data_IF_690191190927
#
_entry.id   IF_690191190927
#
_cell.length_a   1.000
_cell.length_b   1.000
_cell.length_c   1.000
_cell.angle_alpha   90.00
_cell.angle_beta   90.00
_cell.angle_gamma   90.00
#
_symmetry.space_group_name_H-M   'P 1'
#
loop_
_entity.id
_entity.type
_entity.pdbx_description
1 polymer ?
#
# COMPACT_ATOMS: atom_id res chain seq x y z
N UNK A 1 -32.46 18.27 -16.87
CA UNK A 1 -33.41 17.65 -16.27
C UNK A 1 -34.20 19.07 -16.21
N UNK A 2 -35.89 19.16 -15.89
CA UNK A 2 -36.81 19.86 -15.98
C UNK A 2 -37.22 20.02 -14.93
N UNK A 3 -36.40 20.53 -14.05
CA UNK A 3 -36.71 20.71 -12.13
C UNK A 3 -37.66 21.24 -12.52
N UNK A 4 -38.90 21.06 -12.10
CA UNK A 4 -40.23 22.10 -11.65
C UNK A 4 -39.87 23.58 -10.99
N UNK A 5 -40.86 24.38 -11.67
CA UNK A 5 -40.67 25.64 -11.19
C UNK A 5 -40.43 25.85 -9.82
N UNK A 6 -40.96 25.06 -8.92
CA UNK A 6 -40.60 24.79 -7.10
C UNK A 6 -39.18 24.73 -7.01
N UNK A 7 -39.03 23.87 -7.58
CA UNK A 7 -36.94 23.58 -7.25
C UNK A 7 -36.92 24.20 -8.29
N UNK A 8 -36.73 25.15 -8.99
CA UNK A 8 -35.76 26.48 -9.32
C UNK A 8 -36.06 27.71 -8.44
N UNK A 9 -37.34 27.70 -7.80
CA UNK A 9 -37.48 28.50 -6.76
C UNK A 9 -36.55 28.67 -5.72
N UNK A 10 -36.70 27.33 -5.02
CA UNK A 10 -35.81 27.20 -3.77
C UNK A 10 -34.38 27.41 -4.16
N UNK A 11 -34.11 26.67 -5.23
CA UNK A 11 -32.74 26.60 -5.63
C UNK A 11 -32.03 28.33 -6.22
N UNK A 12 -32.56 29.19 -6.38
CA UNK A 12 -32.61 30.65 -6.48
C UNK A 12 -32.85 31.17 -4.71
N UNK A 13 -33.33 30.82 -3.97
CA UNK A 13 -33.28 31.06 -2.43
C UNK A 13 -31.86 30.68 -1.68
N UNK A 14 -31.85 29.80 -2.17
CA UNK A 14 -30.49 28.56 -1.71
C UNK A 14 -29.41 29.57 -2.12
N UNK A 15 -29.09 29.58 -3.64
CA UNK A 15 -28.30 30.76 -3.90
C UNK A 15 -27.84 31.87 -3.14
N UNK A 16 -29.16 32.26 -2.83
CA UNK A 16 -29.15 33.74 -2.65
C UNK A 16 -28.62 33.83 -0.56
N UNK A 17 -28.93 32.75 0.06
CA UNK A 17 -28.58 32.77 1.53
C UNK A 17 -27.04 32.17 1.48
N UNK A 18 -26.30 31.44 0.53
CA UNK A 18 -25.36 31.24 -0.04
C UNK A 18 -24.06 32.26 -0.56
N UNK A 19 -24.60 32.84 -0.92
CA UNK A 19 -24.14 34.18 -1.82
C UNK A 19 -23.53 34.99 -1.06
N UNK A 20 -24.70 34.79 0.67
CA UNK A 20 -24.63 36.73 1.47
C UNK A 20 -23.95 35.78 2.95
N UNK A 21 -22.89 34.61 2.31
CA UNK A 21 -21.99 33.69 3.85
C UNK A 21 -21.00 34.96 4.12
N UNK A 22 -21.13 35.44 5.33
CA UNK A 22 -20.16 36.60 5.30
C UNK A 22 -18.51 36.23 5.78
N UNK A 23 -17.83 35.45 5.51
CA UNK A 23 -16.89 35.36 6.11
C UNK A 23 -16.08 33.77 5.49
N UNK A 24 -15.34 34.31 4.87
CA UNK A 24 -14.47 32.82 3.95
C UNK A 24 -13.64 32.07 5.09
N UNK A 25 -13.25 32.91 5.85
CA UNK A 25 -12.34 32.19 6.84
C UNK A 25 -13.15 31.67 8.29
N UNK A 26 -13.31 30.22 9.10
CA UNK A 26 -13.86 30.14 9.96
C UNK A 26 -12.81 29.50 11.33
N UNK A 27 -13.45 29.90 12.81
CA UNK A 27 -12.79 29.45 13.58
C UNK A 27 -13.86 28.47 14.46
N UNK A 28 -12.69 27.33 14.51
CA UNK A 28 -13.99 26.29 15.01
C UNK A 28 -12.08 25.08 15.89
N UNK A 29 -13.26 25.00 16.87
CA UNK A 29 -12.20 24.08 17.88
C UNK A 29 -11.84 22.47 17.28
N UNK A 30 -10.90 22.08 17.12
CA UNK A 30 -9.71 21.33 16.51
C UNK A 30 -11.31 19.86 16.37
N UNK A 31 -11.44 19.26 17.26
CA UNK A 31 -12.81 18.31 17.29
C UNK A 31 -13.72 18.13 16.31
N UNK A 32 -14.12 20.02 16.27
CA UNK A 32 -15.30 20.43 15.38
C UNK A 32 -14.98 20.08 13.89
N UNK A 33 -13.27 20.62 13.70
CA UNK A 33 -12.87 20.79 12.04
C UNK A 33 -12.74 18.97 12.01
N UNK A 34 -12.33 17.91 12.34
CA UNK A 34 -12.17 16.90 12.33
C UNK A 34 -13.38 16.31 11.99
N UNK A 35 -14.05 16.00 12.90
CA UNK A 35 -15.50 15.30 12.84
C UNK A 35 -16.70 15.86 12.72
N UNK A 36 -16.82 17.01 12.55
CA UNK A 36 -18.26 17.81 11.75
C UNK A 36 -18.71 18.95 12.89
N UNK A 37 -19.13 19.58 12.33
CA UNK A 37 -19.71 21.09 12.66
C UNK A 37 -21.11 21.04 11.52
N UNK A 38 -21.84 22.14 12.46
CA UNK A 38 -23.29 21.96 11.70
C UNK A 38 -23.14 23.20 10.65
N UNK A 39 -22.67 23.52 9.31
CA UNK A 39 -23.02 24.33 8.53
C UNK A 39 -24.02 24.89 7.58
N UNK A 40 -23.71 25.71 7.60
CA UNK A 40 -25.50 26.67 7.19
C UNK A 40 -25.38 26.39 5.61
N UNK A 41 -24.15 26.41 5.10
CA UNK A 41 -24.36 26.45 3.43
C UNK A 41 -24.64 25.15 3.11
N UNK A 42 -24.19 23.81 4.37
CA UNK A 42 -24.47 22.22 4.23
C UNK A 42 -25.50 22.38 4.28
N UNK A 43 -26.65 22.66 5.33
CA UNK A 43 -27.72 22.57 5.90
C UNK A 43 -28.85 23.43 4.66
N UNK A 44 -28.05 24.42 4.27
CA UNK A 44 -29.00 25.18 3.22
C UNK A 44 -28.64 24.27 1.51
N UNK A 45 -27.83 23.15 1.72
CA UNK A 45 -27.51 22.30 -0.36
C UNK A 45 -28.04 20.99 0.46
N UNK A 46 -28.17 20.62 1.59
CA UNK A 46 -28.90 19.03 2.08
C UNK A 46 -30.09 18.56 1.37
N UNK A 47 -31.15 19.31 1.51
CA UNK A 47 -31.92 19.12 0.46
C UNK A 47 -32.13 18.76 -1.19
N UNK A 48 -31.05 19.12 -1.32
CA UNK A 48 -30.76 19.79 -3.58
C UNK A 48 -29.80 18.45 -3.47
N UNK A 49 -28.73 18.28 -2.49
CA UNK A 49 -27.76 16.97 -2.82
C UNK A 49 -28.37 15.98 -2.19
N UNK A 50 -29.14 15.59 -1.59
CA UNK A 50 -29.83 14.27 -1.43
C UNK A 50 -30.71 13.83 -2.73
N UNK A 51 -31.24 14.72 -3.18
CA UNK A 51 -32.25 14.72 -4.94
C UNK A 51 -31.37 13.80 -5.63
N UNK A 52 -30.02 14.47 -5.40
CA UNK A 52 -28.85 13.35 -6.33
C UNK A 52 -28.43 11.73 -5.83
N UNK A 53 -28.58 11.76 -4.58
CA UNK A 53 -27.93 10.95 -3.85
C UNK A 53 -26.74 10.67 -3.53
N UNK A 54 -25.80 11.96 -3.69
CA UNK A 54 -24.51 12.13 -3.73
C UNK A 54 -23.99 12.56 -2.02
N UNK A 55 -25.26 13.07 -1.05
CA UNK A 55 -24.56 13.36 -0.26
C UNK A 55 -24.88 12.23 0.98
N UNK A 56 -23.53 11.84 1.53
CA UNK A 56 -23.54 10.74 2.55
C UNK A 56 -23.22 11.30 4.29
N UNK A 57 -23.31 12.25 4.14
CA UNK A 57 -22.53 13.15 5.57
C UNK A 57 -23.93 14.26 5.76
N UNK A 58 -23.96 14.13 7.48
CA UNK A 58 -24.96 15.11 7.96
C UNK A 58 -24.35 16.48 8.16
N UNK A 59 -22.89 16.47 8.59
CA UNK A 59 -22.02 17.05 9.24
C UNK A 59 -20.80 17.72 8.09
N UNK A 60 -20.17 18.99 8.30
CA UNK A 60 -19.18 19.29 7.47
C UNK A 60 -18.19 18.90 8.45
N UNK A 61 -17.07 18.30 7.83
CA UNK A 61 -15.78 17.94 8.65
C UNK A 61 -14.28 16.78 7.83
N UNK A 62 -13.72 17.07 7.95
CA UNK A 62 -12.22 16.77 7.30
C UNK A 62 -12.45 15.23 7.48
N UNK A 63 -13.23 14.56 8.67
CA UNK A 63 -13.25 12.79 8.75
C UNK A 63 -14.23 12.91 9.26
N UNK A 64 -15.25 13.23 8.81
CA UNK A 64 -16.77 12.92 9.29
C UNK A 64 -17.37 12.22 8.68
N UNK A 65 -16.70 11.19 7.76
CA UNK A 65 -17.38 9.94 7.28
C UNK A 65 -16.35 8.90 8.05
N UNK A 66 -15.28 9.07 8.73
CA UNK A 66 -14.39 7.89 9.49
C UNK A 66 -14.77 7.51 10.35
N UNK A 67 -15.59 8.60 10.93
CA UNK A 67 -15.76 7.70 12.40
C UNK A 67 -16.87 6.97 12.58
N UNK A 68 -16.32 5.04 12.74
CA UNK A 68 -17.84 4.42 12.88
C UNK A 68 -18.74 3.93 11.94
N UNK A 69 -17.93 4.56 10.37
CA UNK A 69 -18.79 4.32 9.28
C UNK A 69 -17.92 4.03 8.69
N UNK A 70 -17.65 2.16 7.86
CA UNK A 70 -17.27 1.90 6.24
C UNK A 70 -17.08 2.68 5.54
N UNK A 71 -16.28 2.98 4.79
CA UNK A 71 -16.53 4.25 3.78
C UNK A 71 -16.50 3.29 1.97
N UNK A 72 -15.87 2.61 2.02
CA UNK A 72 -15.82 1.89 0.75
C UNK A 72 -15.72 -0.07 1.24
N UNK A 73 -16.38 -0.36 0.44
CA UNK A 73 -16.07 -1.93 0.31
C UNK A 73 -14.93 -2.37 -1.04
N UNK A 74 -13.69 -3.39 -0.08
CA UNK A 74 -12.67 -3.55 -0.99
C UNK A 74 -12.71 -5.13 -1.12
N UNK A 75 -12.71 -5.87 -2.46
CA UNK A 75 -12.84 -7.42 -2.51
C UNK A 75 -11.35 -7.14 -2.54
N UNK A 76 -10.35 -7.83 -1.88
CA UNK A 76 -9.28 -8.38 -1.60
C UNK A 76 -8.87 -9.73 -2.57
N UNK A 77 -8.02 -9.68 -2.82
CA UNK A 77 -7.52 -11.01 -3.93
C UNK A 77 -6.84 -12.44 -2.45
N UNK A 78 -7.61 -13.25 -2.25
CA UNK A 78 -6.70 -13.79 -0.73
C UNK A 78 -5.20 -14.86 -1.57
N UNK A 79 -5.22 -15.08 -2.39
CA UNK A 79 -3.99 -15.63 -2.62
C UNK A 79 -4.23 -17.21 -2.88
N UNK A 80 -5.41 -17.85 -2.58
CA UNK A 80 -5.23 -19.04 -2.56
C UNK A 80 -5.37 -19.56 -3.87
N UNK A 81 -6.01 -18.93 -5.18
CA UNK A 81 -5.82 -19.47 -6.49
C UNK A 81 -4.39 -19.07 -7.50
N UNK A 82 -3.91 -18.08 -6.61
CA UNK A 82 -2.55 -17.04 -7.48
C UNK A 82 -1.41 -16.74 -6.54
N UNK A 83 -0.77 -16.83 -5.46
CA UNK A 83 -0.15 -16.18 -4.44
C UNK A 83 0.40 -15.31 -4.75
N UNK A 84 0.96 -14.93 -5.90
CA UNK A 84 1.11 -13.58 -6.70
C UNK A 84 0.26 -12.22 -6.30
N UNK A 85 -1.01 -12.47 -6.71
CA UNK A 85 -1.95 -11.90 -6.06
C UNK A 85 -2.51 -11.45 -4.93
N UNK A 86 -1.90 -12.14 -3.87
CA UNK A 86 -2.26 -11.99 -2.44
C UNK A 86 -2.04 -10.47 -2.54
N UNK A 87 -3.75 -10.08 -1.41
CA UNK A 87 -3.55 -8.60 -1.10
C UNK A 87 -3.86 -7.94 -2.32
N UNK A 88 -4.05 -8.31 -3.16
CA UNK A 88 -4.43 -7.11 -4.41
C UNK A 88 -5.72 -6.97 -4.18
N UNK A 89 -5.96 -5.48 -4.43
CA UNK A 89 -7.25 -4.78 -4.48
C UNK A 89 -8.07 -5.84 -6.22
N UNK A 90 -9.18 -6.10 -6.07
CA UNK A 90 -9.76 -6.62 -7.50
C UNK A 90 -11.40 -6.06 -7.80
N UNK A 91 -11.84 -4.98 -6.19
CA UNK A 91 -12.86 -4.31 -6.66
C UNK A 91 -12.70 -2.93 -5.29
N UNK A 92 -13.63 -2.50 -5.81
CA UNK A 92 -13.94 -1.16 -5.02
C UNK A 92 -15.37 -0.69 -5.11
N UNK A 93 -16.25 -1.30 -3.94
CA UNK A 93 -17.55 -0.88 -4.87
C UNK A 93 -18.07 -1.72 -5.42
N UNK A 94 -17.70 -2.76 -5.89
CA UNK A 94 -18.34 -3.87 -7.07
C UNK A 94 -17.82 -2.99 -8.60
N UNK A 95 -16.51 -2.35 -8.82
CA UNK A 95 -16.20 -1.69 -9.57
C UNK A 95 -14.59 -2.28 -9.87
N UNK A 96 -14.14 -2.99 -10.99
CA UNK A 96 -12.64 -3.34 -11.09
C UNK A 96 -11.77 -1.93 -11.55
N UNK A 97 -11.92 -0.89 -11.95
CA UNK A 97 -11.28 0.78 -11.97
C UNK A 97 -12.02 1.74 -11.46
N UNK A 98 -11.38 2.78 -11.44
CA UNK A 98 -11.71 4.18 -11.24
C UNK A 98 -12.57 4.73 -12.76
N UNK A 99 -13.59 5.72 -12.21
CA UNK A 99 -13.69 7.22 -13.36
C UNK A 99 -13.19 8.27 -12.86
N UNK A 100 -12.46 8.25 -12.77
CA UNK A 100 -11.84 9.73 -12.02
C UNK A 100 -10.84 10.27 -12.99
N UNK A 101 -9.81 9.28 -13.99
CA UNK A 101 -8.74 10.10 -14.62
C UNK A 101 -8.78 9.86 -15.88
N UNK A 102 -8.20 9.82 -16.94
CA UNK A 102 -7.96 10.17 -18.06
C UNK A 102 -7.43 9.02 -18.78
N UNK A 103 -7.07 8.04 -18.19
CA UNK A 103 -6.40 6.78 -18.73
C UNK A 103 -6.98 5.40 -18.10
N UNK A 104 -6.94 4.16 -18.55
CA UNK A 104 -7.14 2.97 -17.81
C UNK A 104 -5.88 2.93 -16.39
N UNK A 105 -5.21 2.91 -16.98
CA UNK A 105 -3.40 2.82 -16.26
C UNK A 105 -3.67 3.84 -14.69
N UNK A 106 -4.18 5.07 -14.88
CA UNK A 106 -4.53 6.09 -13.96
C UNK A 106 -5.57 5.56 -12.93
N UNK A 107 -6.92 4.84 -13.30
CA UNK A 107 -7.76 4.31 -13.31
C UNK A 107 -8.02 2.92 -12.56
N UNK A 108 -6.43 2.28 -12.73
CA UNK A 108 -6.39 1.09 -12.26
C UNK A 108 -6.36 0.97 -10.63
N UNK A 109 -7.40 0.21 -9.94
CA UNK A 109 -7.34 -0.20 -8.49
C UNK A 109 -6.12 -1.20 -8.50
N UNK A 110 -5.81 -2.18 -9.24
CA UNK A 110 -4.45 -3.32 -8.79
C UNK A 110 -3.10 -2.97 -8.21
N UNK A 111 -3.62 -3.41 -6.60
CA UNK A 111 -2.18 -2.51 -5.77
C UNK A 111 -3.18 -3.63 -4.49
N UNK A 112 -2.03 -3.09 -3.44
CA UNK A 112 -1.92 -3.73 -1.85
C UNK A 112 -3.06 -2.48 -1.52
N UNK A 113 -3.19 -2.60 -0.08
CA UNK A 113 -3.95 -2.11 0.92
C UNK A 113 -2.75 -1.17 1.64
N UNK A 114 -1.55 -1.79 1.17
CA UNK A 114 0.17 -1.12 2.06
C UNK A 114 0.41 -2.13 3.05
N UNK A 115 -0.46 -2.86 3.71
CA UNK A 115 -0.15 -4.15 4.66
C UNK A 115 0.91 -5.02 4.47
N UNK A 116 0.21 -5.75 3.60
CA UNK A 116 0.87 -7.30 2.76
C UNK A 116 1.16 -6.84 1.23
N UNK A 117 2.19 -7.43 0.89
CA UNK A 117 2.18 -7.41 -0.56
C UNK A 117 2.76 -9.13 -0.72
N UNK A 118 2.40 -9.45 -2.07
CA UNK A 118 2.82 -10.97 -2.65
C UNK A 118 4.57 -11.09 -1.89
N UNK A 119 5.18 -11.88 -1.67
CA UNK A 119 6.43 -12.06 -1.18
C UNK A 119 7.09 -12.36 -2.71
N UNK A 120 6.60 -12.77 -3.66
CA UNK A 120 7.23 -12.59 -5.03
C UNK A 120 7.28 -11.21 -5.71
N UNK A 121 6.46 -10.29 -5.45
CA UNK A 121 6.94 -9.04 -6.21
C UNK A 121 7.75 -8.07 -4.91
N UNK A 122 8.65 -8.75 -3.96
CA UNK A 122 9.14 -8.17 -3.27
C UNK A 122 11.08 -7.93 -3.79
N UNK A 123 11.22 -7.61 -5.08
CA UNK A 123 12.54 -7.83 -5.43
C UNK A 123 12.84 -5.91 -5.40
N UNK A 124 13.95 -5.99 -5.29
CA UNK A 124 14.38 -4.89 -5.34
C UNK A 124 14.21 -3.71 -7.06
N UNK A 125 14.23 -4.11 -7.75
CA UNK A 125 13.58 -3.77 -9.30
C UNK A 125 12.56 -3.60 -9.48
N UNK A 126 11.29 -4.08 -8.45
CA UNK A 126 10.22 -4.05 -8.91
C UNK A 126 9.13 -2.73 -8.05
N UNK A 127 8.21 -2.15 -8.63
CA UNK A 127 7.66 -1.01 -8.12
C UNK A 127 6.61 -1.94 -7.42
N UNK A 128 6.27 -1.24 -6.25
CA UNK A 128 5.29 -1.59 -5.86
C UNK A 128 3.83 -1.09 -6.00
N UNK A 129 2.88 -1.09 -5.67
CA UNK A 129 1.37 -0.18 -5.73
C UNK A 129 0.75 -0.11 -4.44
N UNK A 130 0.72 1.01 -3.95
CA UNK A 130 -0.49 0.91 -2.81
C UNK A 130 -1.44 1.86 -2.86
N UNK A 131 -3.03 1.24 -2.87
CA UNK A 131 -4.07 1.79 -3.34
C UNK A 131 -4.61 3.44 -2.41
N UNK A 132 -4.36 4.28 -2.38
CA UNK A 132 -4.95 5.34 -1.61
C UNK A 132 -6.56 5.99 -1.74
N UNK A 133 -7.13 5.52 -0.91
CA UNK A 133 -8.80 5.74 -1.03
C UNK A 133 -9.31 7.11 -1.34
N UNK A 134 -8.24 7.74 -0.30
CA UNK A 134 -8.63 9.67 -0.45
C UNK A 134 -7.79 10.06 -1.51
N UNK A 135 -6.79 9.31 -1.97
CA UNK A 135 -6.03 10.11 -3.18
C UNK A 135 -6.46 9.50 -4.36
N UNK A 136 -7.81 8.82 -4.47
CA UNK A 136 -8.44 7.98 -5.38
C UNK A 136 -7.20 7.73 -6.67
N UNK A 137 -6.29 6.81 -6.06
CA UNK A 137 -5.46 6.22 -7.34
C UNK A 137 -4.57 5.72 -6.57
N UNK A 138 -4.07 4.30 -7.19
CA UNK A 138 -2.61 3.63 -6.85
C UNK A 138 -1.02 4.88 -6.55
N UNK A 139 -0.50 4.89 -5.59
CA UNK A 139 0.88 5.34 -5.26
C UNK A 139 2.11 4.43 -5.79
N UNK A 140 2.79 4.81 -6.20
CA UNK A 140 3.92 3.72 -6.69
C UNK A 140 4.89 4.00 -5.24
N UNK A 141 5.67 2.79 -4.97
CA UNK A 141 6.59 3.10 -4.19
C UNK A 141 7.98 1.47 -4.70
N UNK A 142 8.77 2.26 -4.73
CA UNK A 142 10.38 1.57 -5.29
C UNK A 142 11.04 1.74 -3.93
N UNK A 143 12.25 0.66 -4.32
CA UNK A 143 13.02 0.01 -3.13
C UNK A 143 14.15 1.17 -3.12
N UNK A 144 14.31 2.14 -1.63
CA UNK A 144 15.41 2.77 -1.34
C UNK A 144 16.40 1.84 -1.08
N UNK A 145 16.32 1.46 0.04
CA UNK A 145 17.38 0.65 0.99
C UNK A 145 17.07 -0.78 1.97
N UNK A 146 18.07 -0.95 2.41
CA UNK A 146 17.90 -2.13 3.23
C UNK A 146 18.04 -1.59 4.73
N UNK A 147 17.30 -1.96 5.77
CA UNK A 147 17.19 -1.74 6.83
C UNK A 147 16.79 -2.71 8.09
N UNK A 148 17.49 -2.62 9.10
CA UNK A 148 17.57 -3.20 10.13
C UNK A 148 16.69 -2.59 11.40
N UNK A 149 16.14 -3.18 12.02
CA UNK A 149 15.48 -3.02 13.18
C UNK A 149 15.75 -3.58 14.35
N UNK A 150 16.03 -3.25 15.71
CA UNK A 150 16.43 -3.77 17.12
C UNK A 150 17.02 -5.54 17.13
N UNK A 151 16.29 -5.43 16.73
CA UNK A 151 16.10 -7.53 16.63
C UNK A 151 16.20 -8.36 15.53
N UNK A 152 17.33 -7.23 14.82
CA UNK A 152 18.33 -7.68 13.92
C UNK A 152 17.49 -8.65 12.99
N UNK A 153 16.27 -7.67 12.70
CA UNK A 153 15.12 -8.52 11.37
C UNK A 153 15.23 -7.33 9.91
N UNK A 154 15.45 -7.88 9.01
CA UNK A 154 16.09 -7.20 8.04
C UNK A 154 15.19 -6.77 7.03
N UNK A 155 14.88 -5.48 6.89
CA UNK A 155 13.47 -5.13 6.15
C UNK A 155 13.89 -4.42 4.89
N UNK A 156 12.97 -4.55 3.68
CA UNK A 156 13.33 -3.17 2.66
C UNK A 156 12.10 -2.07 2.96
N UNK A 157 12.59 -0.76 2.72
CA UNK A 157 12.58 0.27 2.81
C UNK A 157 12.12 0.91 1.26
N UNK A 158 10.91 0.51 0.96
CA UNK A 158 10.52 1.40 0.17
C UNK A 158 9.30 2.76 -0.06
N UNK A 159 9.85 3.47 -1.03
CA UNK A 159 9.78 4.84 -1.20
C UNK A 159 8.80 5.43 -1.86
N UNK A 160 8.12 6.43 -1.63
CA UNK A 160 7.18 7.20 -2.75
C UNK A 160 8.20 7.86 -3.84
N UNK A 161 8.43 7.50 -5.22
CA UNK A 161 9.17 8.17 -6.09
C UNK A 161 9.04 10.35 -5.85
N UNK A 162 10.18 10.94 -5.63
CA UNK A 162 10.05 11.95 -5.51
C UNK A 162 9.02 13.33 -6.19
N UNK A 163 8.72 12.63 -7.61
CA UNK A 163 8.04 13.23 -8.64
C UNK A 163 6.54 12.71 -8.56
N UNK A 164 6.13 11.51 -8.12
CA UNK A 164 4.77 11.08 -7.42
C UNK A 164 3.65 11.99 -8.24
N UNK A 165 4.03 13.42 -7.57
CA UNK A 165 2.69 14.63 -7.90
C UNK A 165 3.66 15.81 -8.80
N UNK A 166 4.96 15.08 -9.30
CA UNK A 166 4.80 16.05 -10.67
C UNK A 166 3.71 16.63 -11.65
N UNK A 167 3.94 17.60 -12.24
CA UNK A 167 3.09 17.90 -13.42
C UNK A 167 3.73 16.97 -14.65
N UNK A 168 2.78 16.96 -15.87
CA UNK A 168 3.82 15.72 -16.94
C UNK A 168 4.91 16.31 -17.68
N UNK A 169 5.58 17.76 -17.76
CA UNK A 169 6.85 18.15 -17.99
C UNK A 169 7.89 17.57 -17.48
N UNK A 170 7.45 17.04 -15.78
CA UNK A 170 8.98 16.38 -14.99
C UNK A 170 8.57 15.26 -15.28
N UNK A 171 7.21 14.40 -15.06
CA UNK A 171 6.89 13.18 -14.98
C UNK A 171 5.67 12.94 -16.02
N UNK A 172 5.98 12.66 -17.26
CA UNK A 172 4.65 12.41 -18.14
C UNK A 172 3.88 11.39 -17.70
N UNK A 173 4.22 10.43 -17.22
CA UNK A 173 3.42 9.31 -16.45
C UNK A 173 1.99 10.03 -15.95
N UNK A 174 2.13 11.25 -15.18
CA UNK A 174 1.37 11.88 -14.55
C UNK A 174 -0.03 12.61 -15.39
N UNK A 175 0.22 12.92 -16.79
CA UNK A 175 -0.42 13.44 -17.61
C UNK A 175 -2.26 13.33 -17.89
N UNK A 176 -2.24 11.43 -17.36
CA UNK A 176 -3.70 11.08 -17.20
C UNK A 176 -4.09 11.98 -15.38
N UNK A 177 -3.67 12.14 -14.77
CA UNK A 177 -4.13 12.88 -13.55
C UNK A 177 -4.33 14.46 -13.51
N UNK A 178 -4.04 15.31 -14.60
CA UNK A 178 -4.09 16.17 -15.23
C UNK A 178 -6.12 15.94 -15.17
N UNK A 179 -6.87 17.55 -15.18
CA UNK A 179 -8.10 17.36 -15.79
C UNK A 179 -8.44 17.27 -17.57
N UNK A 180 -9.36 15.65 -17.82
CA UNK A 180 -9.58 15.52 -18.78
C UNK A 180 -10.20 16.26 -19.96
N UNK A 181 -11.36 17.56 -19.46
CA UNK A 181 -11.59 18.23 -20.23
C UNK A 181 -11.13 19.68 -20.70
N UNK A 182 -10.04 20.15 -19.69
CA UNK A 182 -8.93 21.22 -20.27
C UNK A 182 -7.97 21.02 -20.36
N UNK A 183 -7.25 19.83 -20.03
CA UNK A 183 -5.95 19.26 -19.93
C UNK A 183 -5.31 19.82 -19.03
N UNK A 184 -5.94 20.48 -18.23
CA UNK A 184 -4.79 21.85 -17.26
C UNK A 184 -4.52 21.16 -15.90
N UNK A 185 -3.66 21.28 -16.11
CA UNK A 185 -3.08 20.32 -14.61
C UNK A 185 -2.69 21.27 -13.91
N UNK A 186 -2.49 20.93 -12.37
CA UNK A 186 -2.20 21.45 -10.98
C UNK A 186 -1.03 21.80 -10.98
N UNK A 187 -0.37 23.02 -10.44
CA UNK A 187 1.06 22.92 -10.13
C UNK A 187 2.26 21.49 -9.70
N UNK A 188 3.42 21.75 -10.13
CA UNK A 188 4.52 20.39 -9.53
C UNK A 188 4.32 20.35 -8.24
N UNK A 189 3.82 18.80 -7.69
CA UNK A 189 4.19 19.13 -6.21
C UNK A 189 2.08 18.66 -5.43
N UNK A 190 1.54 18.54 -6.62
CA UNK A 190 0.47 18.75 -6.04
C UNK A 190 -1.06 17.95 -7.07
N UNK A 191 -1.63 16.74 -6.42
CA UNK A 191 -2.98 16.52 -7.06
C UNK A 191 -4.38 17.00 -6.65
N UNK A 192 -4.85 17.17 -7.73
CA UNK A 192 -6.49 17.46 -8.02
C UNK A 192 -7.24 16.37 -8.06
N UNK A 193 -7.71 16.06 -6.83
CA UNK A 193 -8.61 15.10 -6.12
C UNK A 193 -10.16 16.30 -6.29
N UNK A 194 -10.55 17.30 -6.87
CA UNK A 194 -12.02 17.13 -6.47
C UNK A 194 -12.78 16.49 -6.79
N UNK A 195 -12.69 15.75 -7.91
CA UNK A 195 -13.96 15.07 -8.40
C UNK A 195 -14.18 13.27 -7.63
N UNK A 196 -12.92 13.09 -6.86
CA UNK A 196 -13.38 12.51 -6.15
C UNK A 196 -13.57 12.13 -4.54
N UNK A 197 -13.60 13.66 -4.41
CA UNK A 197 -14.32 14.70 -3.06
C UNK A 197 -16.04 14.87 -3.16
N UNK A 198 -16.45 14.27 -4.24
CA UNK A 198 -17.62 14.93 -4.29
C UNK A 198 -17.86 16.66 -4.81
N UNK A 199 -16.78 17.09 -5.87
CA UNK A 199 -16.48 18.50 -6.42
C UNK A 199 -15.85 19.06 -5.63
N UNK A 200 -15.69 18.94 -3.98
CA UNK A 200 -14.91 20.06 -3.20
C UNK A 200 -13.83 19.92 -3.85
N UNK A 201 -13.32 21.51 -3.96
CA UNK A 201 -11.49 21.89 -4.59
C UNK A 201 -10.91 22.00 -3.92
N UNK A 202 -10.76 20.22 -3.58
CA UNK A 202 -9.49 19.93 -2.43
C UNK A 202 -8.11 19.33 -3.20
N UNK A 203 -7.06 19.60 -2.71
CA UNK A 203 -5.98 19.07 -3.86
C UNK A 203 -4.70 18.53 -2.38
N UNK A 204 -4.24 17.65 -3.37
CA UNK A 204 -3.20 17.00 -2.05
C UNK A 204 -1.69 17.17 -2.66
N UNK A 205 -0.89 17.05 -1.54
CA UNK A 205 0.58 17.67 -1.67
C UNK A 205 1.22 16.61 -0.94
N UNK A 206 2.56 16.88 -0.53
CA UNK A 206 3.18 16.30 0.73
C UNK A 206 3.41 17.50 1.35
N UNK A 207 3.88 17.16 2.87
CA UNK A 207 3.32 18.48 4.07
C UNK A 207 4.80 19.14 3.44
N UNK A 208 3.96 20.99 3.70
CA UNK A 208 4.50 22.20 3.79
C UNK A 208 4.70 22.03 2.57
N UNK A 209 4.15 21.49 1.21
CA UNK A 209 4.19 21.54 0.22
C UNK A 209 5.88 21.48 -0.37
N UNK A 210 6.33 20.44 0.16
CA UNK A 210 8.11 19.87 -0.10
C UNK A 210 7.83 18.64 -1.54
N UNK A 211 9.05 19.22 -2.18
CA UNK A 211 8.98 19.17 -3.64
C UNK A 211 8.00 19.81 -4.83
N UNK A 212 7.22 20.48 -4.46
CA UNK A 212 6.42 21.06 -4.75
C UNK A 212 7.17 22.43 -5.49
N UNK A 213 6.39 23.14 -6.56
CA UNK A 213 7.01 24.51 -7.04
C UNK A 213 7.23 25.22 -6.11
N UNK A 214 8.05 26.01 -5.85
CA UNK A 214 8.57 27.30 -5.06
C UNK A 214 7.49 28.32 -4.82
N UNK A 215 6.53 28.41 -5.63
CA UNK A 215 5.66 29.61 -5.57
C UNK A 215 4.60 29.00 -4.55
N UNK A 216 4.51 27.91 -4.58
CA UNK A 216 3.38 27.70 -3.61
C UNK A 216 3.91 27.94 -1.91
N UNK A 217 5.08 27.84 -1.73
CA UNK A 217 5.66 28.58 -0.48
C UNK A 217 5.58 29.55 -0.47
N UNK A 218 5.93 30.85 -1.42
CA UNK A 218 5.75 31.94 -1.26
C UNK A 218 4.65 32.81 -1.11
N UNK A 219 3.42 32.27 -1.88
CA UNK A 219 1.86 32.86 -1.08
C UNK A 219 1.69 32.31 0.14
N UNK A 220 2.19 31.74 1.06
CA UNK A 220 1.96 31.09 1.79
C UNK A 220 2.91 31.22 3.48
N UNK A 221 2.65 32.25 4.40
CA UNK A 221 4.10 32.31 5.52
C UNK A 221 3.82 31.35 6.34
N UNK A 222 5.10 30.45 6.58
CA UNK A 222 5.04 29.79 7.62
C UNK A 222 5.82 28.35 7.54
N UNK A 223 5.43 27.79 6.33
CA UNK A 223 5.63 26.92 5.25
C UNK A 223 7.21 26.51 5.65
N UNK A 224 7.60 25.52 5.96
CA UNK A 224 8.95 24.79 6.58
C UNK A 224 8.89 23.15 5.80
N UNK A 225 9.35 22.78 5.25
CA UNK A 225 9.33 21.57 4.53
C UNK A 225 10.53 20.88 5.12
N UNK A 226 10.64 19.73 5.00
CA UNK A 226 11.43 19.13 6.11
C UNK A 226 11.44 18.00 5.60
N UNK A 227 12.38 17.16 4.71
CA UNK A 227 12.50 16.05 3.76
C UNK A 227 12.28 14.74 4.87
N UNK A 228 12.81 14.76 6.39
CA UNK A 228 12.87 13.92 7.17
C UNK A 228 11.75 13.57 7.98
N UNK A 229 10.75 14.21 7.79
CA UNK A 229 9.83 14.52 8.98
C UNK A 229 8.61 14.30 7.55
N UNK A 230 8.45 14.82 5.87
CA UNK A 230 7.50 14.98 5.29
C UNK A 230 7.58 13.92 4.07
N UNK A 231 8.58 12.94 4.51
CA UNK A 231 8.29 11.82 3.68
C UNK A 231 7.45 10.32 3.71
N UNK A 232 7.45 9.83 2.52
CA UNK A 232 6.58 8.23 2.70
C UNK A 232 7.31 7.13 2.74
N UNK A 233 7.66 6.34 3.48
CA UNK A 233 8.12 4.72 2.91
C UNK A 233 7.06 3.89 4.11
N UNK A 234 7.70 3.10 3.57
CA UNK A 234 6.85 1.40 4.04
C UNK A 234 8.55 0.64 4.06
N UNK A 235 8.60 -0.03 5.11
CA UNK A 235 9.48 -1.08 5.41
C UNK A 235 8.56 -2.70 5.75
N UNK A 236 9.21 -3.14 4.67
CA UNK A 236 8.64 -4.84 3.90
C UNK A 236 9.37 -5.89 4.77
N UNK A 237 9.12 -7.05 5.74
CA UNK A 237 10.05 -7.47 5.94
C UNK A 237 9.93 -8.78 4.40
N UNK A 238 11.37 -9.36 3.59
CA UNK A 238 11.32 -9.63 2.37
C UNK A 238 10.81 -10.62 2.11
N UNK A 239 10.72 -11.42 3.23
CA UNK A 239 10.40 -13.06 2.71
C UNK A 239 8.90 -13.20 3.49
N UNK A 240 8.20 -12.41 4.43
CA UNK A 240 6.81 -12.14 4.80
C UNK A 240 5.86 -11.30 3.69
N UNK A 241 6.27 -10.48 3.34
CA UNK A 241 5.54 -9.71 2.44
C UNK A 241 4.75 -8.69 3.37
N UNK A 242 5.23 -8.60 4.61
CA UNK A 242 4.21 -7.83 6.13
C UNK A 242 5.14 -6.49 5.81
N UNK A 243 4.31 -5.09 6.08
CA UNK A 243 4.68 -4.27 6.80
C UNK A 243 4.99 -4.16 8.11
N UNK A 244 6.57 -3.82 8.44
CA UNK A 244 6.40 -3.35 10.01
C UNK A 244 6.65 -2.31 10.83
N UNK A 245 7.06 -1.35 9.89
CA UNK A 245 7.02 0.08 9.91
C UNK A 245 6.80 0.55 8.48
N UNK A 246 6.08 2.15 8.89
CA UNK A 246 6.08 2.62 7.44
C UNK A 246 5.54 3.72 8.29
N UNK A 247 5.34 5.18 7.15
CA UNK A 247 5.06 6.24 7.12
C UNK A 247 4.23 7.00 6.27
N UNK A 248 3.29 7.41 6.59
CA UNK A 248 2.86 8.08 5.05
C UNK A 248 2.28 9.58 5.46
N UNK A 249 2.46 10.75 4.82
CA UNK A 249 2.60 12.19 5.29
C UNK A 249 2.20 12.68 4.24
N UNK A 250 0.97 13.01 4.58
CA UNK A 250 0.08 13.90 3.55
C UNK A 250 -0.74 15.34 3.79
N UNK A 251 -0.61 16.64 2.56
CA UNK A 251 -1.24 17.37 3.08
C UNK A 251 -2.48 17.54 2.18
N UNK A 252 -3.75 18.41 2.70
CA UNK A 252 -4.85 18.63 2.51
C UNK A 252 -5.50 20.24 2.00
N UNK A 253 -4.99 20.51 1.18
CA UNK A 253 -5.44 21.98 0.85
C UNK A 253 -6.82 22.37 0.04
N UNK A 254 -6.96 23.83 -0.47
CA UNK A 254 -7.68 23.82 -0.91
C UNK A 254 -7.68 24.76 -2.00
N UNK A 255 -8.06 24.88 -3.08
CA UNK A 255 -7.92 25.83 -4.12
C UNK A 255 -8.96 27.01 -3.97
N UNK A 256 -8.44 28.08 -3.82
CA UNK A 256 -9.47 29.33 -4.54
C UNK A 256 -9.71 29.05 -5.58
N UNK A 257 -11.26 28.94 -5.70
CA UNK A 257 -12.23 29.67 -6.92
C UNK A 257 -13.63 30.33 -6.65
N UNK A 258 -12.91 31.88 -7.29
CA UNK A 258 -14.14 32.73 -7.09
C UNK A 258 -14.98 32.40 -8.36
N UNK A 259 -15.85 33.17 -7.63
CA UNK A 259 -17.52 33.17 -8.23
C UNK A 259 -18.04 34.09 -7.86
N UNK A 260 -18.85 34.81 -8.93
CA UNK A 260 -19.36 36.39 -9.25
C UNK A 260 -20.59 36.24 -8.21
N UNK A 261 -21.22 35.07 -7.64
CA UNK A 261 -21.80 34.41 -6.87
C UNK A 261 -21.57 34.53 -5.46
N UNK A 262 -20.48 34.70 -5.03
CA UNK A 262 -19.60 34.47 -3.57
C UNK A 262 -18.73 35.49 -3.62
N UNK A 263 -19.03 36.40 -2.64
CA UNK A 263 -18.35 37.78 -2.50
C UNK A 263 -16.92 37.86 -1.23
N UNK A 264 -17.48 36.91 -0.78
CA UNK A 264 -16.51 36.39 0.32
C UNK A 264 -15.08 35.99 0.27
N UNK A 265 -14.51 35.59 -1.08
CA UNK A 265 -13.44 34.91 -1.37
C UNK A 265 -12.47 35.81 -2.45
N UNK A 266 -13.49 37.12 -2.88
CA UNK A 266 -12.98 38.08 -3.78
C UNK A 266 -11.67 38.92 -3.72
N UNK A 267 -11.34 38.76 -2.08
CA UNK A 267 -9.83 39.71 -1.95
C UNK A 267 -8.57 38.41 -1.75
N UNK A 268 -9.04 36.99 -1.85
CA UNK A 268 -8.04 36.31 -2.30
C UNK A 268 -7.68 36.05 -3.94
N UNK A 269 -6.19 35.58 -4.32
CA UNK A 269 -6.05 35.62 -5.69
C UNK A 269 -7.08 33.88 -6.05
N UNK A 270 -7.00 34.02 -7.67
CA UNK A 270 -7.81 32.89 -8.67
C UNK A 270 -6.62 31.98 -8.22
N UNK A 271 -7.47 30.58 -7.63
CA UNK A 271 -6.21 29.73 -8.19
C UNK A 271 -4.97 29.11 -7.24
N UNK A 272 -5.29 30.27 -6.06
CA UNK A 272 -4.41 30.21 -4.37
C UNK A 272 -4.63 28.85 -3.98
N UNK A 273 -3.68 28.24 -3.53
CA UNK A 273 -3.62 26.93 -2.83
C UNK A 273 -3.68 27.09 -1.04
N UNK A 274 -4.76 27.28 -0.47
CA UNK A 274 -4.48 26.95 0.95
C UNK A 274 -4.57 26.16 1.84
N UNK A 275 -3.04 25.71 2.48
CA UNK A 275 -2.78 24.35 2.89
C UNK A 275 -3.78 24.53 4.14
N UNK A 276 -4.86 23.53 4.43
CA UNK A 276 -5.65 22.69 5.68
C UNK A 276 -5.28 22.32 6.92
N UNK A 277 -4.32 21.27 7.00
CA UNK A 277 -3.94 20.31 7.44
C UNK A 277 -3.24 19.27 6.95
N UNK A 278 -1.63 18.73 7.68
CA UNK A 278 -1.11 17.86 6.91
C UNK A 278 -1.40 16.49 8.28
N UNK A 279 -1.49 15.43 7.35
CA UNK A 279 -1.36 14.13 8.54
C UNK A 279 -0.84 12.96 8.51
N UNK A 280 0.12 12.76 9.50
CA UNK A 280 0.68 11.74 9.43
C UNK A 280 0.18 9.99 9.92
N UNK A 281 0.26 9.43 9.11
CA UNK A 281 -0.39 7.68 9.50
C UNK A 281 1.01 6.69 9.44
N UNK A 282 1.07 6.01 10.23
CA UNK A 282 2.34 5.11 10.12
C UNK A 282 2.61 4.47 11.65
N UNK A 283 3.08 3.54 11.40
CA UNK A 283 3.33 2.66 12.37
C UNK A 283 5.23 2.46 13.13
N UNK A 284 5.61 3.57 13.85
CA UNK A 284 6.59 3.68 13.79
C UNK A 284 7.64 2.11 14.52
N UNK A 285 7.06 1.66 15.27
CA UNK A 285 7.57 -0.09 15.98
C UNK A 285 5.86 -0.43 16.50
N UNK A 286 6.48 -2.17 15.54
CA UNK A 286 5.72 -2.79 16.38
C UNK A 286 5.31 -3.71 17.81
N UNK A 287 5.11 -3.61 18.68
CA UNK A 287 4.97 -4.44 20.06
C UNK A 287 5.84 -5.88 19.85
N UNK A 288 6.84 -5.47 20.59
CA UNK A 288 8.17 -6.36 21.05
C UNK A 288 7.43 -7.92 21.30
N UNK A 289 6.32 -8.54 21.03
CA UNK A 289 5.68 -9.93 21.58
C UNK A 289 5.44 -9.95 19.72
N UNK A 290 4.87 -9.14 18.88
CA UNK A 290 4.87 -9.34 17.11
C UNK A 290 6.07 -9.44 16.47
N UNK A 291 7.04 -8.33 17.03
CA UNK A 291 8.81 -8.63 16.42
C UNK A 291 9.18 -9.82 16.92
N UNK A 292 8.80 -10.25 18.16
CA UNK A 292 9.28 -11.72 18.57
C UNK A 292 8.72 -12.96 17.71
N UNK A 293 7.20 -12.64 17.58
CA UNK A 293 6.75 -13.83 16.77
C UNK A 293 7.06 -13.80 15.12
N UNK A 294 7.62 -12.66 14.78
CA UNK A 294 8.16 -12.24 13.39
C UNK A 294 9.17 -12.94 13.45
N UNK A 295 10.56 -13.29 14.00
CA UNK A 295 11.75 -13.36 13.96
C UNK A 295 11.78 -14.47 14.37
N UNK A 296 11.11 -15.41 15.46
CA UNK A 296 11.19 -16.48 15.58
C UNK A 296 10.53 -17.56 14.19
N UNK A 297 8.89 -17.17 13.57
CA UNK A 297 8.58 -17.71 12.77
C UNK A 297 9.37 -17.66 11.48
N UNK A 298 10.69 -16.99 11.13
CA UNK A 298 11.27 -17.15 10.21
C UNK A 298 12.93 -16.93 10.10
N UNK A 299 13.56 -16.56 11.19
CA UNK A 299 14.71 -17.16 11.54
C UNK A 299 14.88 -18.18 12.43
N UNK A 300 14.40 -18.34 13.29
CA UNK A 300 14.66 -19.17 14.23
C UNK A 300 13.93 -21.00 13.63
N UNK A 301 13.00 -21.17 12.89
CA UNK A 301 12.23 -21.97 12.15
C UNK A 301 13.13 -22.11 11.20
N UNK A 302 13.77 -21.07 10.20
CA UNK A 302 14.83 -21.69 9.23
C UNK A 302 16.11 -22.06 9.69
N UNK A 303 16.65 -21.83 10.88
CA UNK A 303 17.50 -22.34 11.69
C UNK A 303 17.31 -23.53 12.14
N UNK A 304 16.19 -23.75 12.92
CA UNK A 304 15.87 -25.28 13.00
C UNK A 304 15.88 -26.43 11.77
N UNK A 305 15.21 -25.96 10.80
CA UNK A 305 14.61 -26.73 9.33
C UNK A 305 16.46 -26.57 8.88
N UNK A 306 17.43 -26.15 9.07
CA UNK A 306 18.47 -26.73 8.26
C UNK A 306 19.37 -27.20 8.87
N UNK A 307 19.48 -27.20 10.57
CA UNK A 307 19.87 -27.89 11.90
C UNK A 307 19.46 -29.68 11.38
N UNK A 308 17.80 -29.43 11.28
CA UNK A 308 17.07 -30.76 11.17
C UNK A 308 17.29 -31.51 9.79
N UNK A 309 17.69 -30.85 8.55
CA UNK A 309 18.09 -31.18 7.63
C UNK A 309 19.59 -31.81 7.49
N UNK A 310 20.75 -30.95 8.08
CA UNK A 310 21.75 -31.59 8.27
C UNK A 310 21.85 -32.21 8.99
N UNK A 311 21.40 -32.81 10.00
CA UNK A 311 21.08 -33.94 11.04
C UNK A 311 20.94 -35.01 10.24
N UNK A 312 19.57 -35.04 9.12
CA UNK A 312 19.25 -35.69 8.56
C UNK A 312 20.07 -36.32 7.55
N UNK A 313 21.14 -35.41 6.91
CA UNK A 313 21.57 -35.81 5.39
C UNK A 313 22.64 -36.81 6.27
N UNK A 314 23.70 -35.94 7.76
CA UNK A 314 24.28 -37.19 8.15
C UNK A 314 24.44 -38.24 8.46
N UNK A 315 23.04 -38.90 9.20
CA UNK A 315 22.46 -39.90 9.36
C UNK A 315 22.09 -40.84 8.44
N UNK A 316 21.75 -40.41 6.97
CA UNK A 316 21.73 -40.99 5.77
C UNK A 316 23.22 -41.35 5.51
N UNK A 317 24.07 -40.79 5.03
CA UNK A 317 25.17 -40.47 4.54
C UNK A 317 25.81 -41.73 5.38
N UNK A 318 25.78 -41.44 7.39
CA UNK A 318 26.41 -42.79 7.99
C UNK A 318 25.44 -44.20 7.91
N UNK A 319 24.61 -44.05 7.49
CA UNK A 319 23.72 -45.15 7.60
C UNK A 319 23.98 -46.42 6.35
N UNK A 320 24.32 -45.52 5.22
CA UNK A 320 24.59 -45.63 3.57
C UNK A 320 26.21 -46.30 4.06
N UNK A 321 27.48 -45.16 4.71
CA UNK A 321 28.64 -45.94 4.86
C UNK A 321 28.11 -47.50 5.79
N UNK A 322 27.81 -47.62 7.06
CA UNK A 322 27.62 -48.36 7.65
C UNK A 322 26.75 -49.76 6.74
N UNK A 323 25.94 -49.55 5.89
CA UNK A 323 25.79 -50.90 5.50
C UNK A 323 26.59 -51.07 4.29
N UNK A 324 27.31 -50.44 3.69
CA UNK A 324 27.90 -50.69 2.49
C UNK A 324 29.62 -51.76 2.91
N UNK A 325 30.33 -51.17 4.40
CA UNK A 325 31.06 -51.25 5.42
C UNK A 325 30.12 -53.26 5.49
N UNK A 326 29.02 -53.31 6.49
CA UNK A 326 28.54 -54.81 6.62
C UNK A 326 28.40 -55.69 5.09
N UNK A 327 27.58 -55.07 3.83
CA UNK A 327 27.33 -55.67 2.13
C UNK A 327 29.34 -56.12 2.01
N UNK A 328 30.60 -55.26 2.14
CA UNK A 328 31.79 -55.82 1.89
C UNK A 328 32.33 -56.58 2.83
N UNK A 329 32.15 -56.68 4.18
CA UNK A 329 32.13 -58.07 5.62
C UNK A 329 31.41 -59.33 4.91
N UNK A 330 30.23 -58.97 4.30
CA UNK A 330 29.18 -60.03 3.61
C UNK A 330 30.02 -61.19 2.65
N UNK A 331 31.10 -60.43 1.54
CA UNK A 331 31.77 -61.01 0.73
C UNK A 331 33.02 -61.76 0.98
N UNK A 332 33.54 -62.01 2.03
CA UNK A 332 34.60 -62.65 2.96
C UNK A 332 33.95 -63.82 3.49
N UNK A 333 33.72 -65.20 3.08
CA UNK A 333 34.19 -66.05 3.45
C UNK A 333 35.02 -66.58 2.34
N UNK A 334 36.32 -66.92 3.13
CA UNK A 334 37.07 -68.11 2.18
C UNK A 334 36.42 -69.34 1.69
N UNK A 335 36.63 -69.89 0.69
CA UNK A 335 36.29 -71.29 0.23
C UNK A 335 37.17 -72.30 0.85
N UNK A 336 36.38 -72.40 1.91
CA UNK A 336 37.35 -74.26 2.12
C UNK A 336 37.49 -75.32 1.15
N UNK A 337 38.78 -75.10 1.39
CA UNK A 337 39.20 -75.99 0.30
C UNK A 337 39.49 -77.47 1.57
N UNK A 338 38.56 -78.31 0.38
CA UNK A 338 38.14 -79.57 1.27
C UNK A 338 39.27 -80.39 0.24
N UNK A 339 40.64 -80.82 1.60
CA UNK A 339 41.60 -81.77 1.06
C UNK A 339 41.01 -82.97 0.54
N UNK A 340 40.34 -83.75 -0.03
CA UNK A 340 40.31 -84.96 -0.58
C UNK A 340 41.55 -86.13 -0.66
N UNK A 341 41.28 -87.22 0.70
CA UNK A 341 42.75 -87.72 0.65
C UNK A 341 42.25 -89.00 -0.83
N UNK A 342 42.79 -88.96 -1.53
CA UNK A 342 42.73 -90.71 -2.30
C UNK A 342 43.58 -91.06 -1.68
N UNK A 343 42.98 -92.77 -1.09
CA UNK A 343 43.51 -93.28 -0.86
C UNK A 343 44.36 -94.27 -2.46
N UNK A 344 45.66 -94.69 -2.30
CA UNK A 344 46.33 -95.34 -3.06
C UNK A 344 46.24 -96.87 -2.63
N UNK A 345 46.01 -98.00 -4.12
CA UNK A 345 46.56 -99.02 -3.95
C UNK A 345 45.97 -100.47 -3.12
N UNK A 346 45.34 -101.15 -3.20
CA UNK A 346 45.00 -102.83 -2.61
C UNK A 346 45.59 -103.49 -4.06
N UNK A 347 46.68 -104.05 -3.77
CA UNK A 347 47.10 -105.15 -4.36
C UNK A 347 46.08 -106.53 -4.77
N UNK A 348 45.71 -106.83 -6.07
CA UNK A 348 45.01 -108.03 -6.20
C UNK A 348 46.22 -108.87 -5.83
N UNK A 349 46.03 -109.87 -5.08
CA UNK A 349 46.21 -111.41 -5.10
C UNK A 349 45.32 -112.15 -6.31
N UNK A 350 46.47 -112.83 -7.15
CA UNK A 350 46.40 -114.38 -7.75
C UNK A 350 46.38 -115.43 -7.46
N UNK A 351 45.71 -116.15 -6.82
CA UNK A 351 46.24 -117.68 -6.82
C UNK A 351 45.30 -118.63 -6.85
N UNK A 352 45.92 -119.07 -7.64
CA UNK A 352 44.86 -120.72 -8.43
C UNK A 352 45.01 -121.85 -7.61
N UNK A 353 44.27 -122.50 -7.43
CA UNK A 353 44.45 -124.00 -7.08
C UNK A 353 42.96 -124.61 -6.80
#
# INVERSE_FOLDING_TARGET
MDLGSLAQITMSSALITFANHPEAFLTLPVHRFLWGYDDTIIDTAKPFLSLGGQLKFDNFGLLVTKNGTVSERFTINTGENDKDKMNIIEEIDGHDHLTFWGSTECNSIEASDGSIFPPSQLDRNTTLHVFYPNLCRRLPFQYEKTVEISDGIELYRYRMPLDVFDDPAHNPENQCYCEIDTATCPPRGVINVTDCTMGAPALVSFPHFYLADPRLREEVLGLKPDPLKHDSYIDLHPTLGIALSGKSSIQINIQVRKSDMFSSVKYLDQGLILPVAWIEMGVEELPESLRSLVYHGTYSTAAAQLGLTVICVIAFIGSGICLLCTFARRKQKPCATLKVKIPTETELKSQAS
#
